data_IF_937526547277
#
_entry.id   IF_937526547277
#
_cell.length_a   1.000
_cell.length_b   1.000
_cell.length_c   1.000
_cell.angle_alpha   90.00
_cell.angle_beta   90.00
_cell.angle_gamma   90.00
#
_symmetry.space_group_name_H-M   'P 1'
#
loop_
_entity.id
_entity.type
_entity.pdbx_description
1 polymer ?
#
# COMPACT_ATOMS: atom_id res chain seq x y z
N UNK A 1 -22.94 -9.63 20.90
CA UNK A 1 -22.38 -8.29 20.96
C UNK A 1 -22.85 -7.52 19.45
N UNK A 2 -22.89 -6.14 19.42
CA UNK A 2 -23.51 -5.25 18.21
C UNK A 2 -23.23 -6.07 17.03
N UNK A 3 -21.60 -6.09 16.64
CA UNK A 3 -21.43 -6.72 15.94
C UNK A 3 -21.89 -7.94 14.99
N UNK A 4 -22.22 -9.00 16.14
CA UNK A 4 -22.62 -10.21 15.66
C UNK A 4 -24.16 -10.23 15.25
N UNK A 5 -24.62 -9.17 15.57
CA UNK A 5 -25.97 -8.91 15.36
C UNK A 5 -26.00 -8.09 13.82
N UNK A 6 -24.88 -7.01 13.37
CA UNK A 6 -25.00 -6.56 12.24
C UNK A 6 -24.64 -7.91 11.20
N UNK A 7 -23.63 -8.11 11.27
CA UNK A 7 -23.46 -9.76 10.46
C UNK A 7 -24.75 -10.58 10.19
N UNK A 8 -25.05 -11.07 11.28
CA UNK A 8 -26.08 -11.88 10.77
C UNK A 8 -27.27 -11.15 10.59
N UNK A 9 -27.85 -10.03 10.54
CA UNK A 9 -28.39 -9.40 9.94
C UNK A 9 -28.34 -9.21 8.49
N UNK A 10 -27.16 -8.94 8.08
CA UNK A 10 -26.40 -8.80 6.51
C UNK A 10 -26.69 -10.33 6.04
N UNK A 11 -26.60 -11.12 6.44
CA UNK A 11 -26.92 -12.40 5.72
C UNK A 11 -28.02 -12.59 5.74
N UNK A 12 -28.91 -12.44 6.75
CA UNK A 12 -29.90 -13.02 5.79
C UNK A 12 -30.82 -11.71 4.73
N UNK A 13 -30.59 -10.62 4.97
CA UNK A 13 -30.65 -9.63 3.39
C UNK A 13 -30.39 -10.00 2.19
N UNK A 14 -29.31 -10.37 2.77
CA UNK A 14 -27.98 -10.62 1.14
C UNK A 14 -28.16 -12.65 1.08
N UNK A 15 -29.07 -12.80 1.81
CA UNK A 15 -29.47 -14.57 1.33
C UNK A 15 -28.56 -15.38 0.92
N UNK A 16 -27.24 -14.88 1.93
CA UNK A 16 -26.36 -15.36 1.89
C UNK A 16 -25.15 -15.44 0.57
N UNK A 17 -25.82 -14.48 0.06
CA UNK A 17 -24.66 -14.30 -1.63
C UNK A 17 -23.41 -14.02 -1.27
N UNK A 18 -23.38 -13.79 0.06
CA UNK A 18 -22.11 -12.55 0.15
C UNK A 18 -21.19 -13.61 1.21
N UNK A 19 -19.71 -14.11 0.56
CA UNK A 19 -18.90 -14.49 1.96
C UNK A 19 -18.24 -13.50 2.66
N UNK A 20 -18.45 -13.56 3.75
CA UNK A 20 -17.70 -12.28 4.85
C UNK A 20 -16.46 -12.54 5.14
N UNK A 21 -15.37 -11.59 5.42
CA UNK A 21 -14.28 -11.56 5.54
C UNK A 21 -14.08 -11.30 7.35
N UNK A 22 -14.53 -12.18 8.05
CA UNK A 22 -15.18 -11.36 9.66
C UNK A 22 -13.71 -10.88 10.13
N UNK A 23 -12.69 -10.79 9.88
CA UNK A 23 -11.34 -10.48 10.47
C UNK A 23 -11.48 -8.78 10.07
N UNK A 24 -11.63 -8.64 9.02
CA UNK A 24 -11.83 -7.13 8.23
C UNK A 24 -13.07 -6.24 8.91
N UNK A 25 -14.45 -6.86 9.83
CA UNK A 25 -15.52 -6.07 10.63
C UNK A 25 -14.08 -5.07 11.46
N UNK A 26 -14.90 -3.57 11.43
CA UNK A 26 -14.97 -2.78 12.15
C UNK A 26 -15.48 -2.09 12.28
N UNK A 27 -16.33 -1.40 13.66
CA UNK A 27 -16.73 -0.56 14.28
C UNK A 27 -16.68 0.70 14.59
N UNK A 28 -16.91 2.01 13.88
CA UNK A 28 -16.43 3.32 14.24
C UNK A 28 -17.65 4.00 14.30
N UNK A 29 -17.93 5.07 14.98
CA UNK A 29 -18.49 6.28 15.31
C UNK A 29 -20.11 6.40 14.97
N UNK A 30 -20.74 4.32 14.64
CA UNK A 30 -21.40 3.98 14.72
C UNK A 30 -22.12 3.49 12.68
N UNK A 31 -20.77 3.41 12.71
CA UNK A 31 -20.52 2.63 11.22
C UNK A 31 -19.68 1.73 11.38
N UNK A 32 -20.34 0.46 10.76
CA UNK A 32 -19.47 -0.49 10.78
C UNK A 32 -19.53 -1.13 9.06
N UNK A 33 -18.09 -1.58 9.20
CA UNK A 33 -17.31 -1.85 8.07
C UNK A 33 -17.20 -3.04 7.83
N UNK A 34 -17.23 -3.75 6.83
CA UNK A 34 -16.65 -5.25 6.76
C UNK A 34 -16.47 -5.16 5.31
N UNK A 35 -15.72 -6.41 4.53
CA UNK A 35 -15.86 -6.78 3.46
C UNK A 35 -16.22 -8.20 2.85
N UNK A 36 -16.74 -8.00 1.85
CA UNK A 36 -17.54 -9.04 1.15
C UNK A 36 -17.08 -10.20 -0.45
N UNK A 37 -17.12 -11.11 -0.22
CA UNK A 37 -17.33 -11.63 -1.78
C UNK A 37 -18.12 -12.74 -2.40
N UNK A 38 -18.34 -12.03 -3.42
CA UNK A 38 -19.26 -13.01 -4.35
C UNK A 38 -19.14 -13.98 -4.58
N UNK A 39 -19.32 -14.44 -6.14
CA UNK A 39 -18.65 -15.30 -6.72
C UNK A 39 -17.70 -15.02 -7.98
N UNK A 40 -17.68 -13.67 -8.12
CA UNK A 40 -16.37 -13.15 -8.98
C UNK A 40 -15.22 -11.91 -8.00
N UNK A 41 -15.81 -11.34 -7.01
CA UNK A 41 -15.11 -10.09 -6.84
C UNK A 41 -15.34 -10.09 -5.07
N UNK A 42 -14.44 -8.85 -4.58
CA UNK A 42 -14.80 -8.45 -3.42
C UNK A 42 -15.52 -7.35 -3.33
N UNK A 43 -15.96 -6.93 -2.28
CA UNK A 43 -16.74 -5.44 -1.84
C UNK A 43 -16.15 -4.61 -0.63
N UNK A 44 -16.22 -3.84 -0.42
CA UNK A 44 -16.24 -3.32 1.40
C UNK A 44 -18.05 -2.82 1.29
N UNK A 45 -18.53 -3.43 2.36
CA UNK A 45 -19.55 -3.37 3.20
C UNK A 45 -19.54 -2.44 3.84
N UNK A 46 -20.62 -0.97 3.66
CA UNK A 46 -20.99 0.22 5.29
C UNK A 46 -21.91 -0.13 5.95
N UNK A 47 -22.40 -0.30 6.63
CA UNK A 47 -23.60 -0.15 7.58
C UNK A 47 -23.44 1.01 8.56
N UNK A 48 -24.82 1.91 8.72
CA UNK A 48 -24.92 2.47 9.71
C UNK A 48 -26.23 3.63 9.14
N UNK A 49 -26.79 4.64 9.76
CA UNK A 49 -28.18 5.13 9.97
C UNK A 49 -28.10 6.19 8.58
N UNK A 50 -29.37 6.16 7.60
CA UNK A 50 -29.49 5.84 6.38
C UNK A 50 -29.09 7.70 6.23
N UNK A 51 -29.58 8.36 6.81
CA UNK A 51 -28.78 10.07 7.03
C UNK A 51 -27.86 10.25 7.20
N UNK A 52 -27.03 9.60 8.13
CA UNK A 52 -25.68 10.05 8.13
C UNK A 52 -25.04 9.03 7.03
N UNK A 53 -25.29 8.03 6.58
CA UNK A 53 -24.80 7.26 5.51
C UNK A 53 -24.47 7.96 4.24
N UNK A 54 -25.41 8.28 3.81
CA UNK A 54 -25.71 9.52 2.89
C UNK A 54 -24.76 10.41 2.71
N UNK A 55 -24.42 11.43 3.97
CA UNK A 55 -24.13 12.37 3.69
C UNK A 55 -22.30 11.77 3.27
N UNK A 56 -21.63 10.07 3.16
CA UNK A 56 -20.48 10.10 3.23
C UNK A 56 -20.59 9.73 1.38
N UNK A 57 -19.47 9.97 1.15
CA UNK A 57 -19.58 9.43 0.04
C UNK A 57 -18.87 8.53 -0.89
N UNK A 58 -19.12 7.54 -0.24
CA UNK A 58 -18.97 5.94 -0.61
C UNK A 58 -19.78 5.90 -2.26
N UNK A 59 -18.98 5.43 -3.02
CA UNK A 59 -19.61 4.44 -4.28
C UNK A 59 -20.24 3.29 -4.76
N UNK A 60 -22.03 3.18 -3.92
CA UNK A 60 -22.40 1.83 -3.60
C UNK A 60 -22.74 0.96 -5.13
N UNK A 61 -22.54 0.21 -5.20
CA UNK A 61 -23.20 -0.22 -6.54
C UNK A 61 -24.69 -1.31 -6.08
N UNK A 62 -24.80 -1.65 -4.71
CA UNK A 62 -26.16 -1.63 -4.26
C UNK A 62 -26.11 -1.48 -2.96
N UNK A 63 -27.38 -0.67 -2.53
CA UNK A 63 -28.14 -0.40 -1.28
C UNK A 63 -29.03 -1.33 -0.85
N UNK A 64 -29.25 -1.70 0.56
CA UNK A 64 -30.49 -2.07 0.93
C UNK A 64 -30.64 -1.19 2.27
N UNK A 65 -32.29 -1.07 2.55
CA UNK A 65 -32.52 -0.35 3.82
C UNK A 65 -33.15 -1.10 4.43
N UNK A 66 -33.01 -1.08 6.20
CA UNK A 66 -33.83 -1.70 6.63
C UNK A 66 -34.54 -1.15 7.65
N UNK A 67 -36.18 -0.69 7.36
CA UNK A 67 -36.70 -0.26 8.37
C UNK A 67 -37.12 -1.29 9.35
N UNK A 68 -36.38 -1.46 10.49
CA UNK A 68 -36.72 -2.26 12.17
C UNK A 68 -36.28 -1.45 12.76
N UNK A 69 -36.27 -1.90 14.11
CA UNK A 69 -35.90 -0.89 15.70
C UNK A 69 -34.75 -0.06 15.33
N UNK A 70 -33.67 -0.36 14.75
CA UNK A 70 -32.33 0.00 14.13
C UNK A 70 -32.17 1.17 13.11
N UNK A 71 -32.99 1.44 12.39
CA UNK A 71 -33.15 1.81 10.77
C UNK A 71 -31.63 1.96 10.48
N UNK A 72 -31.54 0.54 9.35
CA UNK A 72 -30.41 0.74 8.78
C UNK A 72 -29.87 0.23 7.12
N UNK A 73 -29.33 1.44 6.82
CA UNK A 73 -28.82 1.24 5.47
C UNK A 73 -27.50 0.33 5.48
N UNK A 74 -27.46 -0.07 4.37
CA UNK A 74 -26.16 -1.19 3.66
C UNK A 74 -26.12 -0.83 2.38
N UNK A 75 -24.91 -0.18 2.52
CA UNK A 75 -24.00 -0.04 1.09
C UNK A 75 -23.13 -1.04 0.60
N UNK A 76 -22.66 -1.48 -0.67
CA UNK A 76 -21.84 -2.41 -1.38
C UNK A 76 -21.43 -1.81 -2.22
N UNK A 77 -20.11 -1.45 -1.71
CA UNK A 77 -19.13 -0.63 -2.75
C UNK A 77 -18.29 -1.61 -3.39
N UNK A 78 -17.74 -1.12 -4.89
CA UNK A 78 -16.69 -1.82 -4.94
C UNK A 78 -14.84 -1.07 -4.15
N UNK A 79 -14.58 -2.20 -4.59
CA UNK A 79 -12.52 -2.17 -4.10
C UNK A 79 -12.17 -0.71 -5.01
N UNK A 80 -12.66 0.57 -5.18
CA UNK A 80 -11.77 1.47 -5.92
C UNK A 80 -10.87 2.60 -4.90
N UNK A 81 -10.31 3.51 -5.19
CA UNK A 81 -9.86 4.22 -4.77
C UNK A 81 -10.23 4.87 -4.12
N UNK A 82 -11.72 5.64 -4.76
CA UNK A 82 -12.63 6.77 -4.01
C UNK A 82 -13.16 6.12 -2.26
N UNK A 83 -13.75 5.13 -2.89
CA UNK A 83 -14.51 4.22 -1.73
C UNK A 83 -13.00 3.89 -0.27
N UNK A 84 -11.64 3.56 -0.69
CA UNK A 84 -10.76 3.37 0.32
C UNK A 84 -10.41 4.98 0.61
N UNK A 85 -9.91 6.04 -0.15
CA UNK A 85 -9.94 7.46 0.50
C UNK A 85 -11.41 7.57 1.81
N UNK A 86 -12.25 7.58 1.33
CA UNK A 86 -13.56 7.16 2.72
C UNK A 86 -13.05 6.89 3.61
N UNK A 87 -13.09 5.43 3.32
CA UNK A 87 -12.64 4.34 4.36
C UNK A 87 -11.36 4.77 5.50
N UNK A 88 -10.22 5.59 4.80
CA UNK A 88 -9.56 6.26 5.56
C UNK A 88 -9.68 6.88 6.19
N UNK A 89 -10.29 8.03 6.17
CA UNK A 89 -11.21 8.99 7.25
C UNK A 89 -11.52 8.55 8.74
N UNK A 90 -12.01 6.98 8.40
CA UNK A 90 -12.46 6.46 9.86
C UNK A 90 -11.28 5.61 10.33
N UNK A 91 -10.44 4.89 9.21
CA UNK A 91 -9.66 4.24 9.57
C UNK A 91 -8.31 4.58 8.99
N UNK A 92 -8.03 5.32 10.50
CA UNK A 92 -6.76 5.84 9.97
C UNK A 92 -5.29 5.64 9.72
N UNK A 93 -5.38 4.50 10.29
CA UNK A 93 -4.14 3.29 10.38
C UNK A 93 -3.89 2.63 9.07
N UNK A 94 -4.80 3.00 8.08
CA UNK A 94 -4.82 2.34 7.11
C UNK A 94 -4.31 2.82 6.05
N UNK A 95 -2.70 3.54 6.38
CA UNK A 95 -2.22 4.30 5.90
C UNK A 95 -0.54 3.90 5.68
N UNK A 96 0.69 4.25 4.79
CA UNK A 96 1.59 3.45 4.84
C UNK A 96 2.47 4.33 6.15
N UNK A 97 3.49 3.99 6.35
CA UNK A 97 4.05 4.69 7.37
C UNK A 97 5.67 4.72 7.38
N UNK A 98 7.01 5.26 8.04
CA UNK A 98 8.24 4.77 7.96
C UNK A 98 8.49 3.77 9.28
N UNK A 99 9.28 3.19 9.18
CA UNK A 99 9.83 2.66 10.49
C UNK A 99 9.76 3.03 12.04
N UNK A 100 9.43 3.32 12.62
CA UNK A 100 9.87 3.71 14.05
C UNK A 100 10.85 4.12 14.58
N UNK A 101 11.57 2.96 14.37
CA UNK A 101 13.02 2.52 14.69
C UNK A 101 13.90 2.01 13.75
N UNK A 102 15.32 2.09 13.95
CA UNK A 102 16.28 1.90 12.46
C UNK A 102 16.58 0.61 12.72
N UNK A 103 16.68 -0.13 13.97
CA UNK A 103 17.03 -1.14 14.05
C UNK A 103 15.92 -2.45 13.99
N UNK A 104 14.97 -2.25 13.69
CA UNK A 104 14.10 -3.49 13.12
C UNK A 104 14.04 -3.66 11.66
N UNK A 105 14.46 -5.04 11.32
CA UNK A 105 14.60 -5.39 10.15
C UNK A 105 13.22 -5.37 9.38
N UNK A 106 13.41 -4.84 8.07
CA UNK A 106 12.15 -4.42 7.14
C UNK A 106 12.22 -5.82 5.83
N UNK A 107 11.39 -5.80 5.55
CA UNK A 107 11.11 -6.91 4.62
C UNK A 107 9.85 -6.21 3.43
N UNK A 108 10.33 -6.18 2.23
CA UNK A 108 9.49 -6.20 1.07
C UNK A 108 8.79 -7.01 0.54
N UNK A 109 7.54 -6.97 0.59
CA UNK A 109 6.49 -7.85 -0.23
C UNK A 109 5.84 -7.92 -1.55
N UNK A 110 6.71 -7.42 -2.75
CA UNK A 110 6.05 -7.06 -3.89
C UNK A 110 5.28 -7.65 -4.51
N UNK A 111 3.73 -7.44 -5.14
CA UNK A 111 2.67 -8.02 -5.13
C UNK A 111 2.32 -7.33 -6.99
N UNK A 112 2.52 -8.58 -7.53
CA UNK A 112 2.31 -8.01 -9.07
C UNK A 112 0.76 -8.40 -9.15
N UNK A 113 -0.03 -8.98 -8.59
CA UNK A 113 -0.98 -9.29 -8.97
C UNK A 113 -2.22 -8.88 -7.98
N UNK A 114 -1.97 -7.93 -6.99
CA UNK A 114 -3.00 -7.35 -5.93
C UNK A 114 -3.08 -8.15 -5.18
N UNK A 115 -3.23 -9.48 -4.95
CA UNK A 115 -4.07 -9.93 -3.95
C UNK A 115 -2.80 -11.04 -3.04
N UNK A 116 -2.03 -10.49 -2.56
CA UNK A 116 -0.63 -11.58 -2.12
C UNK A 116 -0.56 -10.97 -0.56
N UNK A 117 -1.44 -9.66 -0.58
CA UNK A 117 -0.68 -8.93 1.25
C UNK A 117 -1.66 -9.75 1.78
N UNK A 118 -2.44 -10.13 1.90
CA UNK A 118 -3.14 -11.07 3.36
C UNK A 118 -2.13 -12.01 3.71
N UNK A 119 -2.06 -12.75 2.87
CA UNK A 119 -0.81 -13.88 2.55
C UNK A 119 0.69 -13.15 3.27
N UNK A 120 0.86 -12.39 2.81
CA UNK A 120 2.16 -11.31 3.07
C UNK A 120 2.07 -11.03 4.91
N UNK A 121 1.06 -10.86 5.67
CA UNK A 121 0.61 -10.02 6.52
C UNK A 121 0.76 -11.38 7.89
N UNK A 122 -0.14 -12.85 7.30
CA UNK A 122 0.14 -14.04 7.81
C UNK A 122 1.96 -14.62 8.10
N UNK A 123 1.95 -14.42 7.06
CA UNK A 123 3.91 -14.52 6.91
C UNK A 123 4.27 -13.94 8.10
N UNK A 124 4.25 -12.36 8.07
CA UNK A 124 4.94 -11.65 9.47
C UNK A 124 4.57 -11.89 10.85
N UNK A 125 3.30 -12.37 10.97
CA UNK A 125 2.29 -12.77 11.76
C UNK A 125 3.60 -13.58 13.26
N UNK A 126 3.42 -12.93 14.13
CA UNK A 126 4.68 -12.95 15.59
C UNK A 126 6.14 -12.74 15.29
N UNK A 127 6.72 -12.19 14.22
CA UNK A 127 7.62 -11.94 13.86
C UNK A 127 8.03 -10.41 14.16
N UNK A 128 9.33 -10.07 14.24
CA UNK A 128 9.78 -8.68 14.75
C UNK A 128 10.45 -8.29 13.01
N UNK A 129 9.38 -7.98 12.16
CA UNK A 129 9.87 -7.98 11.09
C UNK A 129 9.22 -6.67 10.49
N UNK A 130 9.37 -5.49 10.19
CA UNK A 130 8.17 -4.35 9.30
C UNK A 130 7.78 -5.13 7.95
N UNK A 131 7.15 -4.73 7.78
CA UNK A 131 6.58 -5.40 6.21
C UNK A 131 6.28 -3.94 5.36
N UNK A 132 6.64 -4.27 4.23
CA UNK A 132 6.51 -3.15 3.34
C UNK A 132 5.95 -4.03 2.24
N UNK A 133 4.51 -3.56 2.52
CA UNK A 133 3.76 -4.57 1.78
C UNK A 133 3.13 -4.02 -0.04
N UNK A 134 3.17 -2.34 0.01
CA UNK A 134 3.10 -1.84 -1.00
C UNK A 134 4.02 -1.78 -1.76
N UNK A 135 4.74 -2.56 -2.38
CA UNK A 135 6.24 -2.50 -3.34
C UNK A 135 6.20 -2.88 -4.80
N UNK A 136 6.59 -2.24 -5.60
CA UNK A 136 6.98 -2.55 -7.27
C UNK A 136 7.85 -1.09 -7.81
N UNK A 137 8.12 -2.08 -8.74
CA UNK A 137 9.11 -1.03 -9.47
C UNK A 137 8.11 -0.48 -10.68
N UNK A 138 9.01 0.85 -11.27
CA UNK A 138 8.00 1.47 -12.31
C UNK A 138 8.29 0.35 -14.11
N UNK A 139 9.44 -0.10 -13.58
CA UNK A 139 9.24 -1.75 -14.78
C UNK A 139 7.93 -2.67 -14.77
N UNK A 140 7.92 -3.16 -13.63
CA UNK A 140 6.59 -4.26 -13.12
C UNK A 140 5.77 -3.11 -13.31
N UNK A 141 5.37 -1.97 -12.83
CA UNK A 141 3.61 -1.03 -13.07
C UNK A 141 3.60 -1.03 -14.39
N UNK A 142 4.34 -1.18 -15.17
CA UNK A 142 4.42 -0.69 -16.84
C UNK A 142 3.34 -2.04 -17.20
N UNK A 143 4.37 -3.09 -16.94
CA UNK A 143 4.68 -4.71 -17.39
C UNK A 143 3.25 -5.07 -17.28
N UNK A 144 2.73 -4.63 -15.92
CA UNK A 144 1.01 -5.31 -15.33
C UNK A 144 0.18 -4.52 -15.69
N UNK A 145 0.10 -3.13 -16.62
CA UNK A 145 -0.56 -2.51 -16.90
C UNK A 145 -1.21 -2.03 -15.77
N UNK A 146 -0.46 -1.55 -14.47
CA UNK A 146 -0.66 -1.12 -13.24
C UNK A 146 -0.61 0.47 -12.92
N UNK A 147 -0.49 1.25 -12.12
CA UNK A 147 -0.31 2.45 -11.71
C UNK A 147 0.18 2.18 -9.93
N UNK A 148 0.74 3.75 -9.95
CA UNK A 148 1.60 3.68 -8.69
C UNK A 148 0.33 3.59 -7.44
N UNK A 149 -1.03 3.98 -7.77
CA UNK A 149 -2.17 4.10 -7.05
C UNK A 149 -2.73 2.62 -6.23
N UNK A 150 -3.09 1.81 -7.73
CA UNK A 150 -3.46 0.96 -7.69
C UNK A 150 -2.45 -0.31 -6.85
N UNK A 151 -1.08 0.14 -6.75
CA UNK A 151 -0.21 -0.94 -5.84
C UNK A 151 -0.51 -0.72 -4.62
N UNK A 152 -0.77 0.52 -4.30
CA UNK A 152 -0.94 1.13 -2.81
C UNK A 152 -2.32 0.55 -2.28
N UNK A 153 -3.48 0.73 -3.28
CA UNK A 153 -4.93 0.38 -2.88
C UNK A 153 -4.83 -0.91 -2.93
N UNK A 154 -4.26 -1.86 -3.65
CA UNK A 154 -4.28 -3.11 -3.56
C UNK A 154 -3.96 -3.95 -1.83
N UNK A 155 -3.20 -3.00 -1.66
CA UNK A 155 -2.13 -3.55 -0.01
C UNK A 155 -2.95 -2.70 0.83
N UNK A 156 -3.78 -1.84 0.81
CA UNK A 156 -4.38 -1.08 1.51
C UNK A 156 -6.15 -1.74 1.72
N UNK A 157 -6.33 -2.45 0.44
CA UNK A 157 -7.80 -3.62 0.95
C UNK A 157 -7.25 -4.60 1.35
N UNK A 158 -5.56 -5.66 1.28
CA UNK A 158 -5.41 -6.63 1.79
C UNK A 158 -5.05 -6.22 3.33
N UNK A 159 -4.85 -5.48 3.96
CA UNK A 159 -4.65 -5.03 5.15
C UNK A 159 -6.24 -4.90 5.80
N UNK A 160 -6.89 -3.88 4.98
CA UNK A 160 -8.45 -4.00 5.70
C UNK A 160 -8.89 -5.86 5.41
N UNK A 161 -8.92 -6.64 4.62
CA UNK A 161 -9.32 -7.62 4.54
C UNK A 161 -8.98 -8.66 6.05
N UNK A 162 -7.85 -8.74 5.76
CA UNK A 162 -7.24 -9.16 7.11
C UNK A 162 -7.37 -8.73 8.51
N UNK A 163 -7.92 -7.73 9.00
CA UNK A 163 -8.16 -6.98 9.76
C UNK A 163 -6.49 -6.05 10.52
N UNK A 164 -5.91 -6.17 9.49
CA UNK A 164 -4.66 -5.65 10.10
C UNK A 164 -4.69 -4.16 10.27
N UNK A 165 -3.70 -3.95 11.54
CA UNK A 165 -4.00 -2.87 12.17
C UNK A 165 -2.60 -2.15 12.27
N UNK A 166 -1.49 -2.52 12.43
CA UNK A 166 -0.12 -2.55 12.50
C UNK A 166 0.48 -1.56 11.54
N UNK A 167 1.93 -0.81 11.39
CA UNK A 167 2.60 0.26 10.89
C UNK A 167 3.13 -0.84 9.85
N UNK A 168 2.78 -0.24 8.56
CA UNK A 168 3.87 -1.32 7.64
C UNK A 168 4.06 0.06 6.17
N UNK A 169 5.05 -0.52 5.70
CA UNK A 169 5.51 0.37 4.49
C UNK A 169 5.11 0.35 3.36
N UNK A 170 5.11 1.30 2.40
CA UNK A 170 5.10 1.63 0.82
C UNK A 170 6.54 1.90 0.15
N UNK A 171 7.03 1.31 -0.51
CA UNK A 171 8.29 1.17 -2.04
C UNK A 171 7.69 1.62 -3.57
N UNK A 172 8.47 2.67 -3.51
CA UNK A 172 8.86 2.90 -4.95
C UNK A 172 9.63 2.99 -5.56
N UNK A 173 9.45 1.44 -6.08
CA UNK A 173 10.90 0.30 -6.01
C UNK A 173 11.61 0.97 -7.46
N UNK A 174 12.87 0.96 -7.67
CA UNK A 174 13.41 1.64 -9.13
C UNK A 174 13.16 2.89 -9.42
N UNK A 175 12.85 3.49 -9.04
CA UNK A 175 12.78 5.41 -9.62
C UNK A 175 14.19 5.44 -10.46
N UNK A 176 14.14 5.77 -11.80
CA UNK A 176 14.97 6.53 -12.12
C UNK A 176 14.63 7.99 -12.70
N UNK A 177 13.40 8.82 -12.55
CA UNK A 177 13.01 9.94 -13.02
C UNK A 177 12.14 10.96 -11.93
N UNK A 178 12.24 12.37 -11.89
CA UNK A 178 11.27 12.99 -10.66
C UNK A 178 10.17 12.93 -11.32
N UNK A 179 9.47 12.68 -12.27
CA UNK A 179 8.32 12.13 -12.80
C UNK A 179 7.60 11.29 -11.70
N UNK A 180 8.52 9.86 -11.81
CA UNK A 180 7.86 9.46 -11.06
C UNK A 180 7.71 9.00 -9.33
N UNK A 181 9.26 10.06 -8.92
CA UNK A 181 9.36 10.44 -7.86
C UNK A 181 8.12 11.53 -7.28
N UNK A 182 7.94 12.10 -8.40
CA UNK A 182 6.66 13.54 -7.55
C UNK A 182 5.36 12.47 -7.63
N UNK A 183 5.29 11.33 -8.53
CA UNK A 183 3.91 10.35 -8.74
C UNK A 183 3.88 9.54 -7.06
N UNK A 184 4.75 8.92 -6.67
CA UNK A 184 5.29 8.19 -5.73
C UNK A 184 4.81 9.00 -4.76
N UNK A 185 5.02 10.13 -4.59
CA UNK A 185 4.98 11.20 -3.30
C UNK A 185 3.06 11.24 -2.74
N UNK A 186 3.03 11.82 -4.30
CA UNK A 186 1.43 12.01 -4.44
C UNK A 186 0.50 10.91 -4.38
N UNK A 187 0.64 9.51 -4.54
CA UNK A 187 0.07 8.97 -4.30
C UNK A 187 0.16 8.42 -2.32
N UNK A 188 1.25 9.06 -1.94
CA UNK A 188 1.42 8.37 -0.38
C UNK A 188 2.40 7.48 -0.36
N UNK A 189 3.55 6.97 -1.34
CA UNK A 189 4.46 6.06 -0.51
C UNK A 189 5.56 6.56 0.42
N UNK A 190 6.00 6.13 1.12
CA UNK A 190 6.88 6.52 2.15
C UNK A 190 8.36 6.21 2.36
N UNK A 191 8.89 4.94 0.99
CA UNK A 191 9.88 4.54 1.17
C UNK A 191 10.68 4.85 -0.73
N UNK A 192 11.68 5.29 -1.40
CA UNK A 192 12.26 5.66 -2.52
C UNK A 192 13.32 5.13 -3.06
N UNK A 193 13.83 4.01 -3.46
CA UNK A 193 14.66 3.58 -4.13
C UNK A 193 14.84 3.71 -5.50
N UNK A 194 16.02 5.00 -5.06
CA UNK A 194 16.24 6.00 -6.22
C UNK A 194 17.80 4.74 -7.30
N UNK A 195 17.39 4.82 -8.32
CA UNK A 195 18.34 3.69 -9.23
C UNK A 195 19.03 4.50 -9.84
N UNK A 196 20.14 4.81 -9.43
CA UNK A 196 21.32 5.65 -10.39
C UNK A 196 21.97 4.87 -11.52
N UNK A 197 21.31 4.16 -11.86
CA UNK A 197 22.32 2.72 -12.86
C UNK A 197 22.83 3.57 -13.96
N UNK A 198 22.04 4.23 -14.62
CA UNK A 198 21.99 5.19 -15.79
C UNK A 198 23.18 5.41 -15.51
N UNK A 199 23.27 6.40 -15.34
CA UNK A 199 24.57 7.33 -14.33
C UNK A 199 26.07 7.05 -13.94
N UNK A 200 25.85 5.39 -14.22
CA UNK A 200 27.21 4.52 -13.99
C UNK A 200 27.48 4.61 -15.50
N UNK A 201 28.74 5.65 -15.50
CA UNK A 201 29.80 4.92 -16.60
C UNK A 201 30.04 3.76 -16.45
N UNK A 202 29.75 2.65 -17.05
CA UNK A 202 30.21 1.50 -17.13
C UNK A 202 31.52 1.05 -18.20
N UNK A 203 31.72 2.01 -19.08
CA UNK A 203 32.61 1.77 -19.99
C UNK A 203 34.32 2.12 -19.52
N UNK A 204 34.60 2.70 -18.41
CA UNK A 204 35.85 2.64 -17.51
C UNK A 204 36.22 1.74 -17.26
N UNK A 205 36.05 0.19 -16.88
CA UNK A 205 36.06 -1.25 -17.24
C UNK A 205 36.86 -1.67 -18.25
N UNK A 206 36.73 -0.71 -19.43
CA UNK A 206 37.05 -1.42 -20.64
C UNK A 206 38.66 -0.36 -20.66
N UNK A 207 38.38 0.22 -19.97
CA UNK A 207 40.31 1.45 -20.21
C UNK A 207 41.73 1.32 -19.84
N UNK A 208 42.45 1.00 -20.45
CA UNK A 208 44.05 1.02 -19.94
C UNK A 208 43.79 2.17 -18.69
N UNK A 209 44.85 1.47 -18.16
CA UNK A 209 45.33 2.15 -16.91
C UNK A 209 45.87 3.83 -17.39
N UNK A 210 46.52 4.09 -18.68
CA UNK A 210 47.06 5.15 -19.34
C UNK A 210 45.84 5.77 -19.75
N UNK A 211 44.65 5.37 -20.40
CA UNK A 211 43.56 6.02 -20.17
C UNK A 211 42.95 5.92 -19.03
N UNK A 212 42.34 5.58 -18.70
CA UNK A 212 42.15 5.70 -17.03
C UNK A 212 42.63 7.16 -16.01
N UNK A 213 44.01 6.90 -16.15
CA UNK A 213 44.54 7.71 -15.55
C UNK A 213 44.41 9.14 -16.18
N UNK A 214 44.39 9.61 -17.90
CA UNK A 214 44.13 10.63 -18.39
C UNK A 214 42.26 10.95 -17.56
N UNK A 215 41.37 10.38 -18.13
CA UNK A 215 40.11 10.26 -17.91
C UNK A 215 39.98 11.54 -16.34
N UNK A 216 40.86 10.48 -15.69
CA UNK A 216 40.69 10.88 -13.95
C UNK A 216 41.37 12.48 -13.91
N UNK A 217 42.49 13.04 -14.54
CA UNK A 217 42.95 13.58 -14.37
C UNK A 217 42.55 14.80 -15.06
N UNK A 218 41.24 14.35 -15.86
CA UNK A 218 40.66 15.30 -16.93
C UNK A 218 39.23 15.93 -15.45
N UNK A 219 39.02 15.21 -14.52
CA UNK A 219 37.97 15.53 -13.40
C UNK A 219 38.20 16.60 -12.97
N UNK A 220 36.88 17.38 -13.05
CA UNK A 220 37.23 18.90 -12.26
C UNK A 220 36.72 18.89 -10.80
N UNK A 221 36.60 17.50 -9.97
CA UNK A 221 36.24 17.18 -8.62
C UNK A 221 37.68 16.10 -8.39
N UNK A 222 38.31 16.10 -8.91
CA UNK A 222 39.52 15.42 -8.60
C UNK A 222 40.12 15.74 -7.52
N UNK A 223 40.84 17.54 -6.99
CA UNK A 223 41.65 17.77 -5.84
C UNK A 223 40.53 17.88 -4.61
N UNK A 224 39.19 17.85 -4.84
CA UNK A 224 38.31 17.51 -3.45
C UNK A 224 38.69 15.67 -2.83
N UNK A 225 38.21 15.06 -4.03
CA UNK A 225 37.92 13.22 -4.11
C UNK A 225 39.69 13.28 -3.21
N UNK A 226 40.99 13.60 -4.14
CA UNK A 226 42.32 13.28 -3.33
C UNK A 226 42.40 13.97 -2.00
N UNK A 227 41.80 14.92 -1.62
CA UNK A 227 41.63 15.34 -0.42
C UNK A 227 40.73 14.99 0.58
N UNK A 228 40.31 14.03 0.46
CA UNK A 228 39.25 13.25 0.83
C UNK A 228 39.66 11.85 1.27
N UNK A 229 40.16 11.64 0.28
CA UNK A 229 39.92 10.11 -0.35
C UNK A 229 41.91 9.53 -0.08
N UNK A 230 42.59 10.27 -0.79
CA UNK A 230 43.79 9.49 -1.34
C UNK A 230 44.97 9.76 0.23
N UNK A 231 45.95 8.54 0.16
CA UNK A 231 46.63 8.41 1.29
C UNK A 231 45.69 8.06 2.70
N UNK A 232 44.35 8.18 2.74
CA UNK A 232 43.63 8.05 3.97
C UNK A 232 42.86 6.59 4.56
N UNK A 233 43.22 6.13 5.76
CA UNK A 233 42.49 4.98 5.71
C UNK A 233 41.00 5.50 6.85
N UNK A 234 40.15 4.11 6.84
CA UNK A 234 38.66 4.65 7.47
C UNK A 234 38.61 3.57 7.91
N UNK A 235 38.50 3.39 8.99
CA UNK A 235 37.93 2.31 10.25
C UNK A 235 36.54 2.16 10.58
#
# INVERSE_FOLDING_TARGET
>A
MVGERIIDLFRKIFEQRYEIYSSSFKGKHGYYFFMVKDRQKKYLTIAGLPEKLKELKFQAEEEKLINSDENLLFQICPLIHNNLAQLQIFLNYLKPSCTKEKSIPSFGTGDRLGIATPAHIQAFQGKNIFPVLAQLSTREITRTESSLQKVLDNALWGCFEVGYEGPFGADADHIKDLDNLQEAINCGFKLYTLDPSDHINNDVMKLTREELKKEYQSLPERGEMEKIYLNKEYQ
#
